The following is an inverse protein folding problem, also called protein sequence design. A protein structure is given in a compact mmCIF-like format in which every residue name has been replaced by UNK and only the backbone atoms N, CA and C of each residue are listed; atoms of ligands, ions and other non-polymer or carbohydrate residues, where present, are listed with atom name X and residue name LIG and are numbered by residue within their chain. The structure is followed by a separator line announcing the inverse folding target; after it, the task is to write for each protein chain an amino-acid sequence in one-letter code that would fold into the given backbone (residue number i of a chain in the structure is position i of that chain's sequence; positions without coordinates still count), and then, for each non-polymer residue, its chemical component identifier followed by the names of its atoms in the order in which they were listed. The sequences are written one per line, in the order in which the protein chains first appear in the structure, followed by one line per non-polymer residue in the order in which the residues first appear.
data_IF_553028803802
#
_entry.id   IF_553028803802
#
_cell.length_a   1.000
_cell.length_b   1.000
_cell.length_c   1.000
_cell.angle_alpha   90.00
_cell.angle_beta   90.00
_cell.angle_gamma   90.00
#
_symmetry.space_group_name_H-M   'P 1'
#
loop_
_entity.id
_entity.type
_entity.pdbx_description
1 polymer ?
#
# COMPACT_ATOMS: atom_id res chain seq x y z
N UNK A 1 5.71 5.89 -13.55
CA UNK A 1 4.35 5.92 -12.44
C UNK A 1 5.34 5.43 -11.30
N UNK A 2 4.47 6.46 -9.93
CA UNK A 2 5.38 5.72 -9.01
C UNK A 2 4.77 5.44 -7.83
N UNK A 3 4.42 4.58 -7.06
CA UNK A 3 4.03 3.97 -6.36
C UNK A 3 4.80 4.18 -4.64
N UNK A 4 3.79 4.95 -4.07
CA UNK A 4 4.32 5.09 -2.31
C UNK A 4 3.93 3.49 -1.32
N UNK A 5 4.47 3.91 -0.32
CA UNK A 5 3.60 3.37 0.67
C UNK A 5 3.97 4.11 1.98
N UNK A 6 2.82 4.43 2.67
CA UNK A 6 2.80 5.04 3.75
C UNK A 6 2.46 3.64 5.46
N UNK A 7 3.71 3.47 5.81
CA UNK A 7 3.04 2.31 6.97
C UNK A 7 2.49 2.68 8.32
N UNK A 8 1.46 3.06 8.88
CA UNK A 8 1.20 2.96 10.07
C UNK A 8 0.74 1.89 10.58
N UNK A 9 0.92 2.26 12.05
CA UNK A 9 0.30 1.14 13.33
C UNK A 9 -0.81 0.74 13.03
N UNK A 10 -2.03 0.97 11.95
CA UNK A 10 -2.97 0.47 12.58
C UNK A 10 -3.29 0.61 10.64
N UNK A 11 -2.71 0.70 9.73
CA UNK A 11 -3.17 0.62 8.48
C UNK A 11 -1.55 1.15 7.68
N UNK A 12 -1.70 0.10 6.91
CA UNK A 12 -0.85 0.65 5.38
C UNK A 12 -1.32 0.84 4.15
N UNK A 13 -1.03 2.48 3.79
CA UNK A 13 -1.55 2.86 2.63
C UNK A 13 -1.31 2.74 1.34
N UNK A 14 -1.01 2.27 0.68
CA UNK A 14 -0.51 2.18 -0.86
C UNK A 14 -1.08 2.98 -1.71
N UNK A 15 -0.20 4.02 -2.66
CA UNK A 15 -0.71 4.88 -3.55
C UNK A 15 -0.27 4.52 -5.00
N UNK A 16 -0.48 4.85 -6.27
CA UNK A 16 0.11 4.86 -7.52
C UNK A 16 0.46 6.39 -8.02
N UNK A 17 1.11 7.34 -8.03
CA UNK A 17 1.26 8.34 -8.70
C UNK A 17 1.53 8.26 -10.35
N UNK A 18 1.13 9.25 -11.07
CA UNK A 18 1.08 9.56 -12.09
C UNK A 18 1.59 11.01 -12.52
N UNK A 19 2.93 10.83 -12.28
CA UNK A 19 3.53 12.67 -12.08
C UNK A 19 2.66 13.26 -11.20
N UNK A 20 2.31 14.29 -10.56
CA UNK A 20 1.43 14.82 -9.70
C UNK A 20 -0.28 14.05 -9.27
N UNK A 21 -0.52 13.09 -10.35
CA UNK A 21 -1.93 12.65 -9.51
C UNK A 21 -1.73 11.26 -9.21
N UNK A 22 -2.63 11.15 -8.12
CA UNK A 22 -2.93 9.79 -7.71
C UNK A 22 -3.86 9.21 -8.44
N UNK A 23 -3.42 8.14 -9.19
CA UNK A 23 -4.20 7.38 -10.35
C UNK A 23 -4.70 5.95 -9.40
N UNK A 24 -3.91 5.79 -8.35
CA UNK A 24 -5.10 4.08 -7.57
C UNK A 24 -4.44 4.77 -6.20
N UNK A 25 -5.24 3.86 -5.26
CA UNK A 25 -4.89 4.20 -3.82
C UNK A 25 -5.58 2.48 -3.44
N UNK A 26 -5.23 1.94 -2.13
CA UNK A 26 -5.28 0.70 -1.41
C UNK A 26 -4.93 1.05 -0.17
N UNK A 27 -5.94 0.62 0.84
CA UNK A 27 -5.46 0.36 2.32
C UNK A 27 -5.74 -0.77 3.00
N UNK A 28 -4.79 -1.48 3.25
CA UNK A 28 -4.65 -2.57 4.32
C UNK A 28 -4.17 -2.61 5.59
N UNK A 29 -4.98 -3.46 6.47
CA UNK A 29 -5.02 -3.43 8.05
C UNK A 29 -3.40 -3.78 8.46
N UNK A 30 -2.68 -3.09 9.36
CA UNK A 30 -1.25 -3.53 9.20
C UNK A 30 -1.13 -4.72 10.31
N UNK A 31 -0.42 -5.42 9.43
CA UNK A 31 -0.15 -7.22 10.62
C UNK A 31 1.05 -7.40 10.03
N UNK A 32 2.27 -7.19 11.25
CA UNK A 32 3.34 -7.77 11.27
C UNK A 32 3.59 -9.28 11.25
N UNK A 33 3.08 -10.53 10.92
CA UNK A 33 3.04 -11.64 10.63
C UNK A 33 2.65 -11.92 9.32
N UNK A 34 2.53 -10.81 8.32
CA UNK A 34 2.08 -10.83 7.01
C UNK A 34 3.44 -11.33 6.26
N UNK A 35 3.49 -12.72 5.28
CA UNK A 35 4.42 -12.46 4.33
C UNK A 35 4.35 -12.26 3.48
N UNK A 36 5.24 -12.10 2.11
CA UNK A 36 5.71 -10.98 1.08
C UNK A 36 4.10 -10.96 0.42
N UNK A 37 3.80 -13.00 0.06
CA UNK A 37 2.81 -13.45 -0.79
C UNK A 37 1.17 -13.06 -0.09
N UNK A 38 1.27 -12.77 0.72
CA UNK A 38 0.30 -12.02 1.85
C UNK A 38 -0.47 -10.69 1.62
N UNK A 39 0.95 -10.10 1.38
CA UNK A 39 1.03 -8.33 0.95
C UNK A 39 0.62 -8.61 -0.93
N UNK A 40 1.09 -9.11 -1.38
CA UNK A 40 0.73 -9.48 -2.96
C UNK A 40 -0.57 -9.30 -3.39
N UNK A 41 -1.14 -9.90 -2.66
CA UNK A 41 -2.86 -10.79 -2.78
C UNK A 41 -3.76 -9.50 -2.46
N UNK A 42 -2.97 -8.84 -1.34
CA UNK A 42 -4.12 -7.87 -0.77
C UNK A 42 -3.94 -6.78 -1.52
N UNK A 43 -3.53 -6.31 -2.64
CA UNK A 43 -3.12 -4.95 -3.15
C UNK A 43 -3.56 -5.09 -4.71
#
# INVERSE_FOLDING_TARGET
MVLVVDIGNTNIVIGVYKGNELVGNWRIVTRNEKTSDEYGISI
#
